data_IF_404114924378
#
_entry.id   IF_404114924378
#
_cell.length_a   1.000
_cell.length_b   1.000
_cell.length_c   1.000
_cell.angle_alpha   90.00
_cell.angle_beta   90.00
_cell.angle_gamma   90.00
#
_symmetry.space_group_name_H-M   'P 1'
#
loop_
_entity.id
_entity.type
_entity.pdbx_description
1 polymer ?
#
# COMPACT_ATOMS: atom_id res chain seq x y z
N UNK A 1 54.46 -41.53 8.31
CA UNK A 1 54.26 -41.31 7.34
C UNK A 1 53.76 -42.21 6.05
N UNK A 2 52.84 -41.36 5.32
CA UNK A 2 52.24 -41.99 4.37
C UNK A 2 50.75 -43.55 4.22
N UNK A 3 49.56 -42.54 3.82
CA UNK A 3 49.18 -42.51 2.60
C UNK A 3 48.34 -44.18 2.63
N UNK A 4 47.15 -43.99 2.51
CA UNK A 4 46.04 -43.02 1.78
C UNK A 4 44.50 -43.86 1.01
N UNK A 5 44.05 -43.11 0.93
CA UNK A 5 42.38 -43.25 -0.16
C UNK A 5 41.41 -44.26 0.11
N UNK A 6 40.63 -44.15 -0.55
CA UNK A 6 39.04 -44.50 -1.23
C UNK A 6 38.22 -44.55 -0.02
N UNK A 7 36.72 -44.15 -0.61
CA UNK A 7 36.56 -43.74 -1.50
C UNK A 7 34.90 -43.14 -1.46
N UNK A 8 34.41 -42.07 -2.15
CA UNK A 8 32.84 -41.95 -2.72
C UNK A 8 31.77 -41.93 -1.44
N UNK A 9 31.54 -40.88 -1.33
CA UNK A 9 30.34 -40.37 -1.35
C UNK A 9 29.36 -39.67 -1.90
N UNK A 10 28.72 -40.45 -2.91
CA UNK A 10 28.16 -39.95 -3.84
C UNK A 10 27.37 -38.18 -3.71
N UNK A 11 27.49 -37.14 -4.18
CA UNK A 11 26.45 -36.40 -4.41
C UNK A 11 25.29 -36.08 -4.90
N UNK A 12 24.00 -37.02 -4.76
CA UNK A 12 22.92 -36.81 -5.64
C UNK A 12 22.04 -35.91 -5.33
N UNK A 13 22.01 -34.82 -5.88
CA UNK A 13 20.82 -34.22 -5.94
C UNK A 13 20.79 -33.48 -7.39
N UNK A 14 20.00 -34.06 -8.38
CA UNK A 14 19.55 -33.94 -9.76
C UNK A 14 18.89 -32.36 -9.58
N UNK A 15 19.61 -31.88 -10.52
CA UNK A 15 19.08 -30.79 -10.69
C UNK A 15 18.64 -30.54 -12.25
N UNK A 16 17.60 -31.22 -11.59
CA UNK A 16 16.45 -31.16 -13.29
C UNK A 16 16.52 -29.94 -13.62
N UNK A 17 16.29 -29.20 -14.91
CA UNK A 17 16.36 -28.28 -15.50
C UNK A 17 15.23 -27.67 -15.72
N UNK A 18 14.33 -27.65 -14.85
CA UNK A 18 12.69 -26.70 -14.79
C UNK A 18 12.74 -26.06 -16.03
N UNK A 19 12.41 -26.34 -16.61
CA UNK A 19 12.21 -25.44 -17.90
C UNK A 19 11.24 -24.30 -17.75
N UNK A 20 11.91 -23.43 -17.06
CA UNK A 20 11.74 -21.93 -16.47
C UNK A 20 10.41 -21.72 -17.63
N UNK A 21 8.89 -21.52 -17.34
CA UNK A 21 8.02 -20.59 -18.41
C UNK A 21 9.17 -19.62 -18.94
N UNK A 22 9.13 -18.87 -19.66
CA UNK A 22 9.19 -17.32 -20.11
C UNK A 22 8.55 -16.33 -18.89
N UNK A 23 9.02 -15.40 -18.27
CA UNK A 23 9.02 -14.49 -17.48
C UNK A 23 9.58 -13.52 -18.12
N UNK A 24 8.47 -12.60 -17.67
CA UNK A 24 8.85 -10.82 -17.69
C UNK A 24 9.18 -10.25 -16.53
N UNK A 25 10.31 -9.30 -16.75
CA UNK A 25 10.33 -8.66 -15.64
C UNK A 25 10.08 -7.01 -15.75
N UNK A 26 9.37 -6.34 -14.91
CA UNK A 26 8.73 -5.14 -14.63
C UNK A 26 9.59 -4.64 -13.33
N UNK A 27 10.36 -3.20 -13.88
CA UNK A 27 10.81 -2.40 -12.48
C UNK A 27 10.16 -1.37 -12.09
N UNK A 28 9.61 -1.15 -10.76
CA UNK A 28 8.97 0.04 -10.50
C UNK A 28 9.92 1.15 -10.22
N UNK A 29 10.52 2.19 -10.64
CA UNK A 29 11.08 3.26 -10.07
C UNK A 29 10.44 4.29 -9.23
N UNK A 30 10.52 4.45 -7.79
CA UNK A 30 9.66 5.68 -7.45
C UNK A 30 9.90 6.69 -7.52
N UNK A 31 9.35 8.06 -8.49
CA UNK A 31 9.23 9.36 -8.29
C UNK A 31 8.94 9.84 -7.46
N UNK A 32 7.59 9.57 -6.58
CA UNK A 32 7.34 10.36 -5.55
C UNK A 32 6.68 8.94 -4.86
N UNK A 33 6.30 9.29 -3.44
CA UNK A 33 5.95 8.22 -2.55
C UNK A 33 4.47 8.11 -2.92
N UNK A 34 4.02 6.70 -3.13
CA UNK A 34 3.02 6.18 -3.90
C UNK A 34 2.43 4.84 -3.14
N UNK A 35 1.30 4.81 -3.48
CA UNK A 35 0.67 3.46 -2.94
C UNK A 35 0.49 2.88 -4.33
N UNK A 36 0.83 1.14 -4.29
CA UNK A 36 0.98 0.41 -5.43
C UNK A 36 0.34 -1.11 -5.06
N UNK A 37 -0.47 -1.37 -5.28
CA UNK A 37 -0.93 -2.75 -5.29
C UNK A 37 -0.72 -3.85 -6.76
N UNK A 38 -0.26 -4.38 -7.01
CA UNK A 38 0.10 -5.26 -7.83
C UNK A 38 -0.23 -6.67 -7.71
N UNK A 39 -0.85 -7.54 -8.72
CA UNK A 39 -1.56 -8.40 -9.04
C UNK A 39 -0.79 -9.44 -9.99
N UNK A 40 -0.43 -10.18 -9.80
CA UNK A 40 1.03 -11.33 -10.74
C UNK A 40 -0.43 -12.48 -11.06
N UNK A 41 -0.58 -12.52 -12.64
CA UNK A 41 -0.78 -13.35 -13.08
C UNK A 41 -2.70 -13.88 -12.30
N UNK A 42 -2.96 -12.80 -12.11
CA UNK A 42 -4.37 -13.32 -11.06
C UNK A 42 -4.45 -13.85 -9.90
N UNK A 43 -3.44 -13.64 -9.34
CA UNK A 43 -3.44 -14.53 -7.94
C UNK A 43 -2.46 -14.09 -7.24
N UNK A 44 -1.45 -13.45 -7.34
CA UNK A 44 -0.15 -12.89 -6.14
C UNK A 44 -0.70 -11.66 -6.14
N UNK A 45 -1.89 -11.12 -5.14
CA UNK A 45 -1.56 -9.69 -4.88
C UNK A 45 -0.59 -9.38 -3.53
N UNK A 46 -0.19 -8.19 -4.05
CA UNK A 46 0.89 -7.03 -3.21
C UNK A 46 0.61 -6.21 -3.22
N UNK A 47 0.75 -5.79 -1.90
CA UNK A 47 0.40 -3.77 -1.45
C UNK A 47 1.26 -3.50 -0.45
N UNK A 48 1.88 -1.78 -1.01
CA UNK A 48 2.90 -1.44 -0.44
C UNK A 48 3.28 0.03 -0.63
N UNK A 49 3.86 0.70 -0.08
CA UNK A 49 3.81 2.09 -0.44
C UNK A 49 5.31 2.07 -1.21
N UNK A 50 5.84 2.70 -2.72
CA UNK A 50 7.18 2.68 -3.19
C UNK A 50 7.15 4.16 -2.65
N UNK A 51 8.69 4.63 -1.87
CA UNK A 51 9.15 5.51 -1.42
C UNK A 51 9.85 6.45 -2.54
N UNK A 52 10.26 7.97 -3.19
CA UNK A 52 10.77 7.99 -3.47
C UNK A 52 12.59 7.29 -3.43
N UNK A 53 13.09 7.31 -4.84
CA UNK A 53 14.19 7.23 -5.43
C UNK A 53 14.52 5.59 -5.20
N UNK A 54 13.64 4.74 -4.45
CA UNK A 54 13.42 3.42 -4.76
C UNK A 54 13.17 2.59 -5.38
N UNK A 55 13.18 1.36 -5.85
CA UNK A 55 12.73 1.02 -6.77
C UNK A 55 12.66 -1.28 -6.57
N UNK A 56 11.46 -1.39 -7.15
CA UNK A 56 11.37 -2.71 -6.82
C UNK A 56 10.79 -3.32 -8.38
N UNK A 57 11.64 -4.89 -8.27
CA UNK A 57 11.76 -5.28 -9.45
C UNK A 57 10.76 -6.83 -9.03
N UNK A 58 9.86 -7.14 -10.06
CA UNK A 58 8.60 -7.68 -10.25
C UNK A 58 8.94 -8.71 -11.51
N UNK A 59 8.86 -9.89 -10.89
CA UNK A 59 9.12 -11.05 -12.43
C UNK A 59 7.04 -11.73 -12.50
N UNK A 60 6.49 -11.92 -13.74
CA UNK A 60 5.78 -12.57 -13.69
C UNK A 60 5.30 -13.40 -15.34
N UNK A 61 4.70 -14.19 -15.65
CA UNK A 61 4.50 -15.00 -16.45
C UNK A 61 3.59 -14.60 -17.66
N UNK A 62 2.44 -14.34 -17.67
CA UNK A 62 1.69 -13.52 -18.52
C UNK A 62 1.13 -11.94 -18.42
N UNK A 63 0.73 -11.76 -16.73
CA UNK A 63 0.54 -10.29 -16.96
C UNK A 63 0.80 -9.06 -15.35
N UNK A 64 0.94 -8.45 -15.05
CA UNK A 64 0.75 -7.94 -14.00
C UNK A 64 -0.12 -6.71 -13.67
N UNK A 65 -1.41 -6.65 -13.07
CA UNK A 65 -2.36 -5.75 -13.01
C UNK A 65 -1.85 -4.70 -12.25
N UNK A 66 -1.66 -3.70 -11.63
CA UNK A 66 -1.76 -2.72 -10.56
C UNK A 66 -2.68 -1.55 -10.94
N UNK A 67 -2.64 -1.22 -9.20
CA UNK A 67 -3.57 0.24 -8.89
C UNK A 67 -2.57 1.05 -8.38
N UNK A 68 -2.39 2.24 -8.79
CA UNK A 68 -1.51 2.96 -8.41
C UNK A 68 -1.85 4.19 -7.80
N UNK A 69 -1.70 4.71 -6.64
CA UNK A 69 -2.01 6.21 -5.95
C UNK A 69 -1.97 7.36 -6.77
N UNK A 70 -0.60 7.62 -6.97
CA UNK A 70 0.14 8.67 -7.51
C UNK A 70 0.60 8.20 -8.96
N UNK A 71 -0.66 8.63 -10.03
CA UNK A 71 0.34 8.67 -11.44
C UNK A 71 1.33 9.00 -11.52
N UNK A 72 1.67 9.91 -11.19
CA UNK A 72 2.88 10.64 -11.79
C UNK A 72 4.42 9.67 -10.76
N UNK A 73 4.12 9.23 -10.01
CA UNK A 73 4.48 8.80 -8.72
C UNK A 73 5.90 7.98 -8.82
N UNK A 74 5.29 6.81 -10.23
CA UNK A 74 6.24 5.90 -10.50
C UNK A 74 6.41 5.96 -11.84
N UNK A 75 8.11 5.71 -12.37
CA UNK A 75 8.55 5.01 -13.98
C UNK A 75 8.35 3.44 -13.55
N UNK A 76 7.73 2.87 -14.77
CA UNK A 76 7.67 1.86 -15.34
C UNK A 76 8.76 1.31 -16.15
N UNK A 77 9.44 0.10 -15.82
CA UNK A 77 10.39 0.17 -17.14
C UNK A 77 10.09 -1.79 -17.28
N UNK A 78 9.41 -1.93 -18.21
CA UNK A 78 9.30 -3.30 -18.60
C UNK A 78 10.76 -3.60 -19.42
N UNK A 79 11.12 -5.19 -19.57
CA UNK A 79 12.36 -5.61 -20.06
C UNK A 79 13.66 -4.73 -19.86
N UNK A 80 13.79 -3.40 -18.99
CA UNK A 80 14.61 -2.60 -19.54
C UNK A 80 14.30 -1.27 -20.28
N UNK A 81 12.95 -1.36 -20.64
CA UNK A 81 12.71 -0.56 -21.59
C UNK A 81 11.55 0.85 -20.79
N UNK A 82 12.00 1.71 -20.58
CA UNK A 82 10.87 3.00 -19.76
C UNK A 82 9.59 2.82 -20.74
N UNK A 83 9.00 2.79 -19.70
CA UNK A 83 7.64 3.01 -20.69
C UNK A 83 6.80 4.57 -20.15
N UNK A 84 6.00 5.30 -20.71
CA UNK A 84 5.41 5.98 -20.79
C UNK A 84 4.93 6.85 -19.65
N UNK A 85 4.78 7.93 -18.95
CA UNK A 85 4.08 8.05 -17.98
C UNK A 85 2.65 7.61 -18.11
N UNK A 86 2.28 7.93 -16.59
CA UNK A 86 1.12 6.75 -16.39
C UNK A 86 0.20 7.91 -16.17
N UNK A 87 0.50 9.43 -15.58
CA UNK A 87 -0.26 10.62 -15.84
C UNK A 87 0.02 11.81 -14.59
N UNK A 88 -1.01 12.66 -14.69
CA UNK A 88 -0.46 13.26 -13.77
C UNK A 88 -0.17 13.05 -12.33
N UNK A 89 -0.23 14.62 -11.60
CA UNK A 89 0.08 14.21 -10.18
C UNK A 89 -1.21 14.12 -9.07
N UNK A 90 -2.16 14.78 -9.90
CA UNK A 90 -3.79 14.74 -8.74
C UNK A 90 -4.28 13.47 -9.18
N UNK A 91 -3.41 12.37 -9.99
CA UNK A 91 -4.50 11.34 -10.65
C UNK A 91 -3.92 9.73 -10.19
N UNK A 92 -4.97 9.12 -9.57
CA UNK A 92 -5.07 7.60 -9.88
C UNK A 92 -5.06 6.92 -10.40
N UNK A 93 -3.97 5.94 -10.65
CA UNK A 93 -4.45 4.89 -11.77
C UNK A 93 -5.41 3.97 -11.24
N UNK A 94 -6.20 3.68 -11.88
CA UNK A 94 -7.32 2.81 -10.79
C UNK A 94 -7.24 0.85 -11.87
N UNK A 95 -6.42 0.99 -13.07
CA UNK A 95 -6.17 -0.29 -13.39
C UNK A 95 -5.06 -0.36 -14.68
N UNK A 96 -4.05 -0.76 -14.19
CA UNK A 96 -3.52 -0.44 -15.45
C UNK A 96 -2.99 -2.42 -15.73
N UNK A 97 -2.52 -2.66 -17.02
CA UNK A 97 -2.26 -4.55 -17.54
C UNK A 97 -1.34 -4.21 -18.18
N UNK A 98 0.02 -4.95 -17.62
CA UNK A 98 1.35 -4.93 -18.59
C UNK A 98 1.36 -6.22 -18.60
N UNK A 99 1.93 -6.71 -19.93
CA UNK A 99 2.44 -8.21 -21.05
C UNK A 99 3.34 -7.94 -21.21
N UNK A 100 4.34 -9.02 -21.63
CA UNK A 100 5.61 -8.86 -22.46
C UNK A 100 5.63 -7.79 -23.24
N UNK A 101 4.51 -7.71 -23.91
CA UNK A 101 4.67 -7.08 -25.64
C UNK A 101 4.16 -5.31 -24.83
N UNK A 102 3.93 -5.20 -23.52
CA UNK A 102 3.58 -3.76 -23.56
C UNK A 102 2.59 -3.21 -22.61
N UNK A 103 2.04 -2.09 -22.60
CA UNK A 103 0.54 -1.64 -21.66
C UNK A 103 -0.45 -1.70 -22.79
N UNK A 104 -1.87 -3.33 -22.19
CA UNK A 104 -2.74 -3.29 -23.19
C UNK A 104 -4.26 -2.79 -22.23
N UNK A 105 -3.69 -2.03 -21.39
CA UNK A 105 -4.97 -1.69 -20.61
C UNK A 105 -4.34 -0.54 -19.80
N UNK A 106 -4.82 1.12 -19.67
CA UNK A 106 -4.77 1.80 -18.67
C UNK A 106 -5.91 2.53 -18.52
N UNK A 107 -6.31 2.78 -17.46
CA UNK A 107 -7.58 3.56 -16.63
C UNK A 107 -6.98 4.41 -15.58
N UNK A 108 -7.04 6.10 -15.80
CA UNK A 108 -6.84 7.12 -14.91
C UNK A 108 -7.97 7.78 -14.22
N UNK A 109 -7.60 8.08 -13.22
CA UNK A 109 -9.13 9.00 -12.53
C UNK A 109 -8.45 10.18 -11.56
N UNK A 110 -9.09 11.27 -12.00
CA UNK A 110 -9.06 12.44 -10.98
C UNK A 110 -9.92 12.21 -9.82
N UNK A 111 -9.53 11.95 -8.74
CA UNK A 111 -10.50 11.76 -7.90
C UNK A 111 -11.18 13.18 -7.17
N UNK A 112 -12.36 13.51 -7.22
CA UNK A 112 -13.01 14.92 -6.70
C UNK A 112 -12.77 14.83 -5.28
N UNK A 113 -12.27 15.77 -5.16
CA UNK A 113 -12.29 16.48 -3.68
C UNK A 113 -13.63 16.52 -2.98
N UNK A 114 -13.52 15.77 -2.00
CA UNK A 114 -15.18 16.02 -1.50
C UNK A 114 -15.17 17.42 -0.50
N UNK A 115 -15.75 18.37 -0.65
CA UNK A 115 -15.92 19.78 0.39
C UNK A 115 -15.70 18.60 1.23
N UNK A 116 -15.32 19.55 2.30
CA UNK A 116 -15.18 18.89 4.23
C UNK A 116 -16.42 19.14 4.14
N UNK A 117 -17.14 17.91 5.13
CA UNK A 117 -18.36 17.29 4.90
C UNK A 117 -18.19 18.71 6.45
N UNK A 118 -18.83 19.93 6.70
CA UNK A 118 -18.80 20.87 7.95
C UNK A 118 -18.71 19.90 9.40
N UNK A 119 -17.89 20.23 10.67
CA UNK A 119 -17.78 19.48 11.11
C UNK A 119 -19.13 18.93 11.76
N UNK A 120 -19.96 18.05 12.13
CA UNK A 120 -21.38 17.60 12.99
C UNK A 120 -21.05 18.52 14.18
N UNK A 121 -21.60 19.79 14.19
CA UNK A 121 -21.47 20.44 15.60
C UNK A 121 -22.30 19.49 16.55
N UNK A 122 -21.99 19.04 17.63
CA UNK A 122 -22.07 17.72 18.30
C UNK A 122 -22.60 18.43 19.28
N UNK A 123 -23.90 18.60 19.00
CA UNK A 123 -25.15 19.31 20.04
C UNK A 123 -25.12 18.84 21.28
N UNK A 124 -24.27 19.74 22.25
CA UNK A 124 -23.40 19.06 23.33
C UNK A 124 -24.75 19.01 23.89
N UNK A 125 -24.80 17.90 24.81
CA UNK A 125 -25.99 17.64 25.85
C UNK A 125 -26.39 18.70 26.61
N UNK A 126 -27.53 19.02 26.59
CA UNK A 126 -28.10 20.25 27.50
C UNK A 126 -27.09 19.78 28.96
N UNK A 127 -26.39 20.69 29.80
CA UNK A 127 -25.83 20.46 30.64
C UNK A 127 -27.16 20.51 31.20
N UNK A 128 -26.44 19.64 32.57
CA UNK A 128 -27.79 19.47 33.70
C UNK A 128 -27.81 20.96 34.35
N UNK A 129 -28.67 21.70 34.24
CA UNK A 129 -28.63 22.70 36.00
C UNK A 129 -28.49 22.35 37.04
N UNK A 130 -27.31 22.46 37.74
CA UNK A 130 -27.42 22.05 39.18
C UNK A 130 -28.50 22.92 39.63
N UNK A 131 -28.57 22.35 40.86
CA UNK A 131 -29.59 23.26 41.20
C UNK A 131 -28.95 24.00 42.19
N UNK A 132 -29.23 24.82 42.48
CA UNK A 132 -28.75 26.16 43.36
C UNK A 132 -28.90 25.40 45.28
N UNK A 133 -28.05 25.16 46.10
CA UNK A 133 -27.85 24.80 47.20
C UNK A 133 -28.57 25.33 48.17
N UNK A 134 -29.67 24.67 48.52
CA UNK A 134 -30.75 25.51 49.67
C UNK A 134 -30.20 26.05 50.33
N UNK A 135 -30.95 26.96 51.06
CA UNK A 135 -30.04 27.74 52.06
C UNK A 135 -29.86 27.33 53.35
N UNK A 136 -28.70 26.73 53.87
CA UNK A 136 -28.98 26.35 55.52
C UNK A 136 -29.94 27.12 56.89
N UNK A 137 -30.57 26.55 56.80
CA UNK A 137 -31.25 26.78 58.03
C UNK A 137 -30.72 27.52 59.25
N UNK A 138 -30.04 28.71 59.35
CA UNK A 138 -29.82 28.63 61.20
C UNK A 138 -30.53 28.88 62.04
N UNK A 139 -30.14 27.82 62.99
CA UNK A 139 -30.91 27.62 64.33
C UNK A 139 -30.08 28.58 64.94
N UNK A 140 -31.21 29.70 65.52
CA UNK A 140 -30.75 29.89 66.44
C UNK A 140 -30.73 29.56 68.01
N UNK A 141 -29.87 29.60 68.90
CA UNK A 141 -30.30 29.03 70.31
C UNK A 141 -31.18 30.22 71.06
N UNK A 142 -31.93 29.38 72.03
CA UNK A 142 -33.01 29.64 72.64
C UNK A 142 -32.41 29.97 74.11
N UNK A 143 -32.62 30.73 74.77
CA UNK A 143 -32.22 30.91 76.36
C UNK A 143 -32.55 30.28 77.45
N UNK A 144 -31.79 29.46 77.98
CA UNK A 144 -32.21 28.83 79.52
C UNK A 144 -32.38 29.93 80.12
N UNK A 145 -33.67 29.53 81.03
CA UNK A 145 -34.06 29.76 82.44
C UNK A 145 -34.67 28.66 83.02
#
# INVERSE_FOLDING_TARGET
PAAGLTDSVQKTTVSNPQQVAPTFTVILKGLARTWIREIRDGVDTTEYILPKGLARTIKAHEKIKFTIGRADGVQILLNGVALDPLGDSTQVVTSLVVTPDGIIQKYVKTPKRQKPRAPQTFLEPPTPRLRPPTPLNTISPKPQD
#
